data_IF_067348374968
#
_entry.id   IF_067348374968
#
_cell.length_a   1.000
_cell.length_b   1.000
_cell.length_c   1.000
_cell.angle_alpha   90.00
_cell.angle_beta   90.00
_cell.angle_gamma   90.00
#
_symmetry.space_group_name_H-M   'P 1'
#
loop_
_entity.id
_entity.type
_entity.pdbx_description
1 polymer ?
#
# COMPACT_ATOMS: atom_id res chain seq x y z
N UNK A 1 -7.44 12.28 2.31
CA UNK A 1 -6.85 11.64 3.27
C UNK A 1 -7.21 10.10 3.65
N UNK A 2 -6.59 9.22 3.97
CA UNK A 2 -6.69 7.79 4.30
C UNK A 2 -5.94 7.48 5.49
N UNK A 3 -6.55 6.11 6.02
CA UNK A 3 -5.45 5.73 6.89
C UNK A 3 -6.24 4.19 7.10
N UNK A 4 -5.27 3.29 8.11
CA UNK A 4 -5.00 2.32 8.37
C UNK A 4 -5.90 1.42 9.72
N UNK A 5 -7.09 0.91 8.89
CA UNK A 5 -7.46 0.10 10.36
C UNK A 5 -6.83 -1.54 10.84
N UNK A 6 -7.10 -1.97 11.75
CA UNK A 6 -7.09 -0.86 13.28
C UNK A 6 -5.91 0.29 13.53
N UNK A 7 -4.83 0.30 13.15
CA UNK A 7 -4.19 0.89 13.55
C UNK A 7 -3.74 2.21 13.83
N UNK A 8 -4.85 2.61 13.13
CA UNK A 8 -5.27 3.81 13.69
C UNK A 8 -7.09 3.86 14.77
N UNK A 9 -6.51 4.31 15.74
CA UNK A 9 -7.40 4.29 16.37
C UNK A 9 -8.59 4.91 16.20
N UNK A 10 -8.55 6.21 15.97
CA UNK A 10 -9.62 7.20 15.66
C UNK A 10 -9.70 7.62 14.27
N UNK A 11 -10.85 6.77 13.55
CA UNK A 11 -11.08 7.00 12.04
C UNK A 11 -11.05 8.78 11.70
N UNK A 12 -10.08 9.26 11.42
CA UNK A 12 -10.48 10.81 10.90
C UNK A 12 -11.63 11.03 10.18
N UNK A 13 -12.40 11.92 10.76
CA UNK A 13 -14.27 12.41 10.11
C UNK A 13 -13.97 12.94 8.58
N UNK A 14 -12.92 13.37 8.20
CA UNK A 14 -12.62 13.60 6.66
C UNK A 14 -11.75 12.77 6.00
N UNK A 15 -11.95 11.35 6.51
CA UNK A 15 -11.19 10.48 5.72
C UNK A 15 -11.89 10.19 4.27
N UNK A 16 -11.54 9.85 3.08
CA UNK A 16 -12.15 9.72 1.70
C UNK A 16 -11.44 8.25 1.12
N UNK A 17 -10.97 7.88 2.35
CA UNK A 17 -10.29 5.80 1.77
C UNK A 17 -10.07 5.61 3.26
N UNK A 18 -10.12 4.18 3.71
CA UNK A 18 -9.69 3.19 4.02
C UNK A 18 -9.05 2.26 3.97
N UNK A 19 -8.17 1.66 4.37
CA UNK A 19 -7.42 0.54 4.39
C UNK A 19 -7.58 -0.59 5.77
N UNK A 20 -8.32 -1.72 5.74
CA UNK A 20 -8.21 -2.62 6.54
C UNK A 20 -7.02 -3.45 6.51
N UNK A 21 -6.38 -3.93 7.87
CA UNK A 21 -5.40 -4.77 7.52
C UNK A 21 -5.07 -5.37 8.93
N UNK A 22 -4.86 -6.95 8.68
CA UNK A 22 -4.96 -7.63 9.76
C UNK A 22 -3.89 -8.91 10.17
N UNK A 23 -2.77 -8.50 10.13
CA UNK A 23 -1.24 -8.94 10.50
C UNK A 23 -1.14 -9.45 8.90
N UNK A 24 -0.05 -10.42 8.71
CA UNK A 24 0.18 -11.06 7.49
C UNK A 24 -0.32 -12.25 7.07
N UNK A 25 -0.10 -13.12 5.49
CA UNK A 25 -0.67 -13.66 5.04
C UNK A 25 -2.39 -13.77 4.23
N UNK A 26 -2.35 -14.56 3.18
CA UNK A 26 -3.41 -14.44 2.49
C UNK A 26 -4.83 -14.91 3.00
N UNK A 27 -4.70 -16.34 3.60
CA UNK A 27 -5.84 -16.69 3.91
C UNK A 27 -6.27 -15.56 5.55
N UNK A 28 -5.60 -15.34 6.47
CA UNK A 28 -6.03 -14.01 7.68
C UNK A 28 -6.80 -13.10 6.72
N UNK A 29 -5.81 -12.46 5.95
CA UNK A 29 -6.85 -11.47 5.63
C UNK A 29 -8.23 -11.79 4.87
N UNK A 30 -8.29 -12.79 4.13
CA UNK A 30 -9.58 -13.26 3.69
C UNK A 30 -10.05 -13.80 4.44
N UNK A 31 -10.43 -14.33 5.69
CA UNK A 31 -11.47 -14.62 7.33
C UNK A 31 -11.38 -12.78 7.71
N UNK A 32 -10.58 -12.31 7.73
CA UNK A 32 -10.38 -10.76 8.29
C UNK A 32 -11.48 -9.90 7.39
N UNK A 33 -11.31 -9.97 5.96
CA UNK A 33 -12.56 -9.30 5.77
C UNK A 33 -14.16 -9.75 5.25
N UNK A 34 -14.17 -10.69 5.84
CA UNK A 34 -15.14 -11.37 6.14
C UNK A 34 -15.69 -10.78 7.65
N UNK A 35 -14.95 -10.04 8.38
CA UNK A 35 -15.10 -9.90 9.60
C UNK A 35 -16.57 -8.52 9.72
N UNK A 36 -17.39 -8.66 9.74
CA UNK A 36 -18.49 -7.63 10.13
C UNK A 36 -18.28 -6.47 10.82
N UNK A 37 -17.38 -6.66 11.09
CA UNK A 37 -17.11 -5.61 12.58
C UNK A 37 -16.05 -4.72 11.79
N UNK A 38 -15.43 -4.94 10.73
CA UNK A 38 -14.34 -4.27 10.08
C UNK A 38 -14.98 -3.49 9.73
N UNK A 39 -16.19 -3.50 8.53
CA UNK A 39 -16.34 -2.98 7.92
C UNK A 39 -17.38 -2.02 8.55
N UNK A 40 -17.66 -1.52 9.22
CA UNK A 40 -17.82 -0.46 10.35
C UNK A 40 -17.55 0.97 10.61
N UNK A 41 -16.20 -0.07 10.54
CA UNK A 41 -14.80 0.94 11.23
C UNK A 41 -14.39 1.98 10.34
N UNK A 42 -14.79 1.26 8.95
CA UNK A 42 -14.54 2.15 7.63
C UNK A 42 -14.68 3.09 6.79
N UNK A 43 -13.95 3.99 6.29
CA UNK A 43 -15.20 5.41 5.69
C UNK A 43 -14.33 5.13 4.02
N UNK A 44 -15.17 6.23 3.83
CA UNK A 44 -14.66 6.47 1.55
C UNK A 44 -14.86 5.03 1.50
N UNK A 45 -13.89 5.14 0.39
CA UNK A 45 -13.60 3.92 -0.44
C UNK A 45 -12.52 3.15 0.53
N UNK A 46 -13.34 1.71 0.89
CA UNK A 46 -12.96 0.85 1.44
C UNK A 46 -12.09 -0.25 0.97
N UNK A 47 -10.37 -0.25 1.40
CA UNK A 47 -9.85 -1.50 1.07
C UNK A 47 -9.61 -2.50 1.64
N UNK A 48 -9.08 -3.70 1.65
CA UNK A 48 -8.77 -4.85 2.06
C UNK A 48 -6.80 -5.00 1.63
N UNK A 49 -6.17 -4.88 2.67
CA UNK A 49 -4.90 -5.26 2.39
C UNK A 49 -4.03 -6.35 2.79
N UNK A 50 -3.51 -6.75 1.22
CA UNK A 50 -2.31 -8.15 1.82
C UNK A 50 -0.97 -7.86 1.25
N UNK A 51 0.09 -8.37 1.78
CA UNK A 51 1.15 -8.37 2.15
C UNK A 51 2.09 -7.66 3.09
N UNK A 52 2.50 -6.75 3.84
CA UNK A 52 3.69 -6.28 4.95
C UNK A 52 4.68 -7.23 5.16
N UNK A 53 5.48 -6.74 6.45
CA UNK A 53 6.29 -7.01 7.04
C UNK A 53 6.57 -8.58 6.81
N UNK A 54 7.62 -9.39 6.69
CA UNK A 54 8.13 -10.89 7.16
C UNK A 54 7.75 -11.63 6.13
N UNK A 55 8.24 -13.33 6.36
CA UNK A 55 7.62 -14.09 5.29
C UNK A 55 6.11 -14.14 5.22
N UNK A 56 5.49 -14.15 6.31
CA UNK A 56 4.03 -14.57 5.77
C UNK A 56 3.29 -13.05 4.97
N UNK A 57 4.43 -11.97 5.23
CA UNK A 57 3.59 -10.97 4.05
C UNK A 57 4.42 -10.34 2.52
N UNK A 58 5.38 -11.69 2.57
CA UNK A 58 5.96 -11.76 1.46
C UNK A 58 4.60 -12.13 0.45
N UNK A 59 5.09 -11.19 -0.78
CA UNK A 59 4.29 -11.63 -2.02
C UNK A 59 4.88 -12.94 -2.67
N UNK A 60 4.19 -13.97 -3.82
CA UNK A 60 4.52 -14.67 -4.71
C UNK A 60 3.42 -15.03 -5.44
N UNK A 61 3.72 -15.55 -6.97
CA UNK A 61 2.57 -15.77 -7.97
C UNK A 61 1.42 -16.84 -7.25
N UNK A 62 1.39 -17.38 -5.85
CA UNK A 62 0.67 -18.49 -4.87
C UNK A 62 -0.46 -16.97 -4.35
N UNK A 63 0.18 -16.73 -3.97
CA UNK A 63 -0.41 -15.09 -2.50
C UNK A 63 -1.47 -14.52 -3.89
N UNK A 64 -0.62 -14.10 -5.08
CA UNK A 64 -1.17 -13.03 -5.93
C UNK A 64 -2.52 -14.09 -6.71
N UNK A 65 -2.05 -15.52 -6.89
CA UNK A 65 -3.25 -16.35 -7.55
C UNK A 65 -4.32 -16.69 -6.15
N UNK A 66 -4.12 -16.65 -5.35
CA UNK A 66 -4.97 -16.85 -4.24
C UNK A 66 -5.86 -15.12 -3.51
N UNK A 67 -5.23 -14.26 -4.33
CA UNK A 67 -6.28 -13.30 -3.98
C UNK A 67 -7.25 -12.83 -5.16
N UNK A 68 -6.69 -13.13 -6.02
CA UNK A 68 -7.64 -13.90 -7.72
C UNK A 68 -8.75 -14.29 -7.15
N UNK A 69 -8.25 -15.62 -6.73
CA UNK A 69 -9.64 -16.91 -6.19
C UNK A 69 -10.60 -16.37 -5.56
N UNK A 70 -9.73 -15.45 -4.36
CA UNK A 70 -10.79 -14.70 -3.39
C UNK A 70 -11.59 -14.04 -3.87
N UNK A 71 -11.56 -12.83 -4.84
CA UNK A 71 -12.23 -12.14 -5.52
C UNK A 71 -13.03 -12.42 -6.23
N UNK A 72 -12.60 -13.86 -7.36
CA UNK A 72 -13.65 -14.09 -8.47
C UNK A 72 -14.26 -15.25 -7.81
N UNK A 73 -14.22 -15.67 -6.43
CA UNK A 73 -15.49 -16.22 -5.20
C UNK A 73 -16.31 -15.43 -4.34
N UNK A 74 -16.34 -13.83 -4.69
CA UNK A 74 -17.08 -12.74 -4.02
C UNK A 74 -16.59 -12.61 -2.56
N UNK A 75 -15.20 -13.49 -2.44
CA UNK A 75 -15.19 -13.44 -0.54
C UNK A 75 -14.71 -11.75 0.02
N UNK A 76 -14.24 -11.04 -1.65
CA UNK A 76 -13.83 -9.76 -0.85
C UNK A 76 -15.05 -8.54 -1.12
N UNK A 77 -16.05 -9.12 -1.72
CA UNK A 77 -17.08 -7.63 -2.33
C UNK A 77 -17.24 -6.64 -1.43
N UNK A 78 -17.42 -6.86 -0.40
CA UNK A 78 -17.74 -6.06 0.99
C UNK A 78 -16.70 -4.38 0.93
N UNK A 79 -15.62 -4.44 -0.17
CA UNK A 79 -14.38 -4.01 -0.31
C UNK A 79 -14.61 -3.27 -1.72
N UNK A 80 -14.14 -1.78 -1.46
CA UNK A 80 -14.00 -1.12 -2.91
C UNK A 80 -12.57 -1.75 -3.73
N UNK A 81 -11.81 -2.07 -3.33
CA UNK A 81 -10.15 -2.21 -3.76
C UNK A 81 -9.39 -2.83 -2.94
N UNK A 82 -8.35 -3.54 -3.73
CA UNK A 82 -7.42 -3.96 -2.85
C UNK A 82 -6.25 -3.25 -2.61
N UNK A 83 -5.48 -2.95 -1.51
CA UNK A 83 -3.97 -2.33 -1.19
C UNK A 83 -3.29 -3.89 -1.03
N UNK A 84 -2.17 -3.41 -2.06
CA UNK A 84 -0.81 -4.37 -1.49
C UNK A 84 -0.08 -3.78 -0.59
N UNK A 85 0.73 -4.48 0.10
CA UNK A 85 1.63 -3.42 1.03
C UNK A 85 3.10 -3.98 0.52
N UNK A 86 3.65 -3.76 -0.22
CA UNK A 86 5.01 -4.16 -0.87
C UNK A 86 6.14 -3.67 0.24
N UNK A 87 6.50 -4.78 0.91
CA UNK A 87 7.65 -4.54 2.01
C UNK A 87 8.52 -6.34 1.41
N UNK A 88 7.99 -7.44 0.86
CA UNK A 88 8.90 -8.46 0.80
C UNK A 88 8.24 -9.02 -0.53
N UNK A 89 9.11 -9.51 -1.61
CA UNK A 89 8.53 -10.02 -2.78
C UNK A 89 9.40 -11.71 -2.83
N UNK A 90 8.74 -12.11 -3.72
CA UNK A 90 9.82 -13.47 -4.63
C UNK A 90 9.91 -12.44 -5.58
N UNK A 91 11.18 -13.60 -6.37
CA UNK A 91 11.81 -12.62 -7.20
C UNK A 91 10.96 -12.82 -8.60
N UNK A 92 10.93 -11.78 -9.72
CA UNK A 92 10.54 -11.90 -11.09
C UNK A 92 9.15 -11.72 -10.92
N UNK A 93 8.16 -11.25 -10.00
CA UNK A 93 6.72 -10.89 -10.10
C UNK A 93 5.74 -9.95 -11.26
N UNK A 94 6.56 -9.27 -11.84
CA UNK A 94 6.34 -7.77 -12.39
C UNK A 94 5.06 -8.16 -13.01
N UNK A 95 5.11 -9.03 -13.83
CA UNK A 95 4.11 -9.92 -14.72
C UNK A 95 2.80 -10.23 -13.83
N UNK A 96 3.05 -10.87 -12.72
CA UNK A 96 2.13 -11.65 -12.13
C UNK A 96 1.21 -10.45 -11.17
N UNK A 97 1.75 -9.28 -11.08
CA UNK A 97 1.46 -8.17 -10.53
C UNK A 97 0.74 -7.66 -11.41
N UNK A 98 0.66 -7.42 -12.71
CA UNK A 98 0.26 -6.74 -13.31
C UNK A 98 -1.14 -7.62 -13.82
N UNK A 99 -1.13 -9.03 -14.01
CA UNK A 99 -2.00 -9.93 -14.36
C UNK A 99 -3.13 -9.68 -13.74
N UNK A 100 -2.39 -9.29 -12.54
CA UNK A 100 -3.34 -9.44 -10.97
C UNK A 100 -4.05 -8.33 -11.60
N UNK A 101 -3.38 -7.01 -10.94
CA UNK A 101 -4.00 -5.55 -11.09
C UNK A 101 -4.94 -5.39 -12.43
N UNK A 102 -4.72 -5.88 -13.71
CA UNK A 102 -5.70 -6.11 -14.69
C UNK A 102 -6.87 -6.48 -14.46
N UNK A 103 -6.73 -7.83 -13.84
CA UNK A 103 -8.00 -8.72 -13.75
C UNK A 103 -8.81 -8.12 -12.05
N UNK A 104 -8.13 -7.40 -11.33
CA UNK A 104 -9.20 -6.88 -10.07
C UNK A 104 -9.61 -5.28 -10.80
N UNK A 105 -9.41 -4.72 -11.86
CA UNK A 105 -10.03 -3.48 -12.22
C UNK A 105 -11.12 -4.31 -13.28
N UNK A 106 -10.90 -5.47 -13.85
CA UNK A 106 -11.65 -5.84 -14.68
C UNK A 106 -12.73 -6.62 -13.87
N UNK A 107 -12.80 -6.57 -13.07
CA UNK A 107 -14.13 -7.04 -11.59
C UNK A 107 -14.38 -5.97 -10.82
N UNK A 108 -13.99 -4.57 -10.96
CA UNK A 108 -14.81 -3.33 -10.42
C UNK A 108 -13.96 -3.14 -9.28
N UNK A 109 -12.78 -3.68 -9.22
CA UNK A 109 -12.17 -3.45 -7.71
C UNK A 109 -10.68 -2.33 -8.16
N UNK A 110 -10.64 -1.01 -7.16
CA UNK A 110 -9.63 -0.48 -7.16
C UNK A 110 -8.00 -1.14 -6.80
N UNK A 111 -7.17 -0.39 -7.08
CA UNK A 111 -5.87 -1.15 -6.48
C UNK A 111 -5.25 0.53 -6.29
N UNK A 112 -4.34 -0.27 -4.93
CA UNK A 112 -3.61 0.94 -4.03
C UNK A 112 -2.52 -0.12 -3.88
N UNK A 113 -1.45 0.37 -3.89
CA UNK A 113 0.24 -0.15 -3.98
C UNK A 113 0.68 0.46 -3.28
N UNK A 114 1.02 0.27 -1.90
CA UNK A 114 2.48 0.83 -0.99
C UNK A 114 3.67 0.26 -1.19
N UNK A 115 5.21 1.18 -0.87
CA UNK A 115 5.67 0.24 -1.39
C UNK A 115 6.65 1.02 -0.50
N UNK A 116 7.71 0.02 -0.01
CA UNK A 116 8.44 0.44 1.17
C UNK A 116 9.61 1.45 0.85
N UNK A 117 10.35 2.07 0.91
CA UNK A 117 11.70 2.63 0.11
C UNK A 117 12.65 2.79 0.66
N UNK A 118 13.06 2.17 2.30
CA UNK A 118 13.94 2.12 3.02
C UNK A 118 14.31 0.31 2.80
N UNK A 119 13.88 -0.25 2.13
CA UNK A 119 14.23 -1.74 2.32
C UNK A 119 15.69 -2.14 1.96
N UNK A 120 16.24 -2.50 3.19
CA UNK A 120 17.68 -2.84 3.16
C UNK A 120 17.91 -3.92 2.57
N UNK A 121 16.75 -4.48 1.66
CA UNK A 121 16.98 -5.64 1.00
C UNK A 121 16.21 -5.49 -0.36
N UNK A 122 16.21 -4.11 -1.19
CA UNK A 122 16.30 -3.85 -2.40
C UNK A 122 17.54 -4.89 -2.92
N UNK A 123 16.38 -5.56 -3.74
CA UNK A 123 17.30 -6.63 -4.57
C UNK A 123 16.68 -5.45 -6.31
N UNK A 124 17.76 -6.03 -7.46
CA UNK A 124 17.42 -5.62 -8.51
C UNK A 124 15.89 -6.10 -8.85
N UNK A 125 15.29 -7.05 -8.51
CA UNK A 125 13.64 -8.04 -8.31
C UNK A 125 12.60 -6.75 -8.01
N UNK A 126 13.25 -5.88 -6.37
CA UNK A 126 12.07 -5.06 -5.93
C UNK A 126 12.46 -3.32 -7.15
N UNK A 127 13.18 -3.14 -7.28
CA UNK A 127 13.44 -2.11 -8.25
C UNK A 127 12.43 -1.91 -9.58
N UNK A 128 12.95 -3.55 -9.61
CA UNK A 128 12.12 -3.74 -11.41
C UNK A 128 11.07 -4.06 -10.83
N UNK A 129 10.50 -4.11 -10.29
CA UNK A 129 8.51 -4.34 -9.41
C UNK A 129 8.55 -2.94 -9.45
N UNK A 130 9.03 -2.33 -8.62
CA UNK A 130 8.37 -0.79 -8.07
C UNK A 130 8.78 0.12 -9.60
N UNK A 131 9.55 -0.15 -10.69
CA UNK A 131 9.64 0.67 -11.65
C UNK A 131 8.29 -0.08 -12.97
N UNK A 132 8.24 -1.39 -12.38
CA UNK A 132 6.89 -1.49 -13.32
C UNK A 132 5.83 -1.16 -12.89
N UNK A 133 5.26 -0.68 -11.38
CA UNK A 133 4.05 0.33 -11.40
C UNK A 133 3.96 1.54 -11.39
N UNK A 134 5.24 2.31 -11.89
CA UNK A 134 4.82 3.71 -12.88
C UNK A 134 4.44 3.94 -13.84
N UNK A 135 4.42 2.79 -14.31
CA UNK A 135 3.96 2.75 -16.09
C UNK A 135 2.33 2.12 -16.17
N UNK A 136 1.78 1.22 -14.73
CA UNK A 136 0.64 0.51 -15.04
C UNK A 136 -0.15 1.48 -14.95
N UNK A 137 -1.20 1.06 -15.51
CA UNK A 137 -2.59 1.69 -15.83
C UNK A 137 -3.85 0.99 -14.96
N UNK A 138 -3.25 0.16 -14.37
CA UNK A 138 -4.59 -0.89 -13.47
C UNK A 138 -4.44 -0.19 -12.00
N UNK A 139 -3.45 0.49 -11.82
CA UNK A 139 -2.94 1.14 -10.47
C UNK A 139 -3.80 2.41 -10.41
N UNK A 140 -4.63 2.67 -9.24
CA UNK A 140 -5.20 3.48 -8.83
C UNK A 140 -4.54 4.46 -8.16
N UNK A 141 -4.26 4.37 -7.15
CA UNK A 141 -3.06 4.79 -6.04
C UNK A 141 -1.44 4.33 -6.13
N UNK A 142 -0.46 5.15 -6.34
CA UNK A 142 0.98 4.08 -6.06
C UNK A 142 1.31 5.07 -4.43
N UNK A 143 1.16 4.52 -3.40
CA UNK A 143 1.67 5.45 -2.40
C UNK A 143 3.13 5.07 -1.46
N UNK A 144 4.22 5.80 -1.74
CA UNK A 144 5.26 4.98 -0.94
C UNK A 144 4.80 6.06 0.58
N UNK A 145 5.57 4.46 1.33
CA UNK A 145 5.72 4.39 2.37
C UNK A 145 6.77 6.05 3.04
N UNK A 146 6.78 6.67 3.66
CA UNK A 146 8.10 7.94 4.06
C UNK A 146 8.17 7.64 5.49
N UNK A 147 8.20 6.12 6.08
CA UNK A 147 8.84 6.03 7.17
C UNK A 147 9.70 3.79 7.04
N UNK A 148 10.61 3.68 7.65
CA UNK A 148 11.13 2.45 7.80
C UNK A 148 10.61 1.74 8.68
N UNK A 149 10.05 1.96 10.11
CA UNK A 149 9.42 1.40 11.34
C UNK A 149 8.08 1.67 12.09
N UNK A 150 7.71 2.89 11.44
CA UNK A 150 6.14 3.08 11.52
C UNK A 150 6.45 3.84 13.29
N UNK A 151 7.74 4.74 13.12
CA UNK A 151 7.43 5.19 14.65
C UNK A 151 8.65 6.30 14.68
N UNK A 152 8.67 7.08 13.17
CA UNK A 152 9.48 8.12 13.28
C UNK A 152 9.09 9.02 13.88
N UNK A 153 9.67 9.87 14.04
CA UNK A 153 9.25 11.40 14.75
C UNK A 153 9.91 12.08 13.45
N UNK A 154 9.53 12.17 12.60
CA UNK A 154 9.78 12.73 10.90
C UNK A 154 9.62 11.92 9.76
N UNK A 155 9.05 12.65 8.00
CA UNK A 155 9.13 11.48 7.53
C UNK A 155 10.46 11.41 6.96
N UNK A 156 11.22 9.77 6.60
CA UNK A 156 11.74 9.23 5.77
C UNK A 156 11.80 9.02 5.21
N UNK A 157 12.85 9.82 4.11
CA UNK A 157 12.76 10.04 2.91
C UNK A 157 14.19 9.62 2.18
N UNK A 158 15.21 8.35 2.96
CA UNK A 158 16.14 7.96 2.62
C UNK A 158 16.44 6.61 1.92
N UNK A 159 16.55 6.81 0.70
CA UNK A 159 16.74 5.86 -0.40
C UNK A 159 17.46 4.65 0.19
N UNK A 160 17.22 3.16 0.01
CA UNK A 160 18.56 2.35 -0.17
C UNK A 160 19.35 2.36 -0.70
N UNK A 161 20.14 2.19 -0.21
CA UNK A 161 21.89 2.89 -0.77
C UNK A 161 21.89 1.50 -1.99
N UNK A 162 20.95 0.68 -1.86
CA UNK A 162 21.09 -0.41 -3.26
C UNK A 162 19.94 -0.14 -4.21
N UNK A 163 19.43 0.63 -4.03
CA UNK A 163 17.83 0.86 -4.98
C UNK A 163 18.41 2.14 -5.86
N UNK A 164 18.42 2.01 -7.32
CA UNK A 164 18.37 3.19 -7.91
C UNK A 164 16.64 3.63 -8.53
N UNK A 165 15.76 3.28 -7.81
CA UNK A 165 14.81 4.51 -7.64
C UNK A 165 14.90 5.71 -7.01
N UNK A 166 14.64 6.40 -7.78
CA UNK A 166 14.41 8.16 -6.94
C UNK A 166 13.39 8.52 -6.96
N UNK A 167 13.06 9.79 -5.82
CA UNK A 167 12.05 10.75 -5.30
C UNK A 167 11.59 11.34 -7.28
N UNK A 168 12.18 11.62 -7.84
CA UNK A 168 11.88 11.93 -9.30
C UNK A 168 11.05 10.94 -10.15
N UNK A 169 11.74 9.93 -9.84
CA UNK A 169 10.83 8.45 -10.81
C UNK A 169 9.59 8.82 -10.78
N UNK A 170 9.19 9.28 -9.48
CA UNK A 170 7.61 9.21 -9.53
C UNK A 170 7.26 10.62 -10.06
N UNK A 171 7.58 10.98 -10.93
CA UNK A 171 6.75 12.33 -10.84
C UNK A 171 6.37 11.15 -12.89
N UNK A 172 6.57 10.10 -13.40
CA UNK A 172 6.39 9.55 -13.99
C UNK A 172 5.04 8.58 -14.40
N UNK A 173 4.58 8.48 -12.63
CA UNK A 173 3.87 7.54 -12.45
C UNK A 173 2.06 8.07 -13.42
N UNK A 174 1.82 7.07 -13.44
CA UNK A 174 0.42 6.96 -14.19
C UNK A 174 -0.77 6.81 -12.79
N UNK A 175 -0.36 6.69 -11.90
CA UNK A 175 -1.57 6.19 -10.56
C UNK A 175 -1.38 7.30 -10.31
N UNK A 176 -2.42 7.79 -9.17
CA UNK A 176 -2.03 9.01 -7.79
C UNK A 176 -1.01 8.76 -7.17
N UNK A 177 -0.41 9.66 -6.75
CA UNK A 177 0.76 9.65 -6.21
C UNK A 177 0.48 10.16 -4.76
N UNK A 178 -0.09 9.43 -3.53
CA UNK A 178 -0.49 9.21 -2.21
C UNK A 178 0.72 8.95 -1.09
N UNK A 179 1.06 10.06 -0.64
CA UNK A 179 1.84 9.63 0.99
C UNK A 179 1.77 8.90 1.72
N UNK A 180 2.07 7.56 2.15
CA UNK A 180 1.79 7.18 3.44
C UNK A 180 2.73 7.47 4.73
N UNK A 181 2.27 9.03 5.35
CA UNK A 181 2.92 9.03 6.62
C UNK A 181 2.63 8.50 7.84
N UNK A 182 3.11 8.74 9.46
CA UNK A 182 3.03 8.72 10.19
C UNK A 182 1.96 8.67 11.01
N UNK A 183 1.98 10.68 11.26
CA UNK A 183 1.37 11.71 11.54
C UNK A 183 1.05 12.72 10.00
N UNK A 184 -0.11 13.10 10.35
CA UNK A 184 -0.89 14.04 9.44
C UNK A 184 -0.49 15.26 9.65
N UNK A 185 0.38 15.87 10.30
CA UNK A 185 1.25 17.06 10.70
C UNK A 185 2.56 17.08 9.76
N UNK A 186 2.95 15.21 9.31
CA UNK A 186 3.98 15.10 8.43
C UNK A 186 3.38 15.67 6.93
N UNK A 187 2.68 15.77 6.07
CA UNK A 187 2.43 16.08 5.30
C UNK A 187 2.36 16.54 4.58
N UNK A 188 2.84 18.29 4.89
CA UNK A 188 2.81 19.18 4.47
C UNK A 188 4.68 19.49 4.29
N UNK A 189 5.43 19.03 5.07
CA UNK A 189 7.15 18.34 4.78
C UNK A 189 6.90 17.11 3.46
N UNK A 190 6.12 15.84 3.04
CA UNK A 190 6.43 14.99 2.38
C UNK A 190 5.85 16.27 0.75
N UNK A 191 4.93 16.81 0.84
CA UNK A 191 4.56 18.12 -0.16
C UNK A 191 5.64 18.56 -0.70
N UNK A 192 6.20 19.62 0.07
CA UNK A 192 7.36 20.26 -0.13
C UNK A 192 8.85 19.10 -0.72
N UNK A 193 9.03 17.99 -0.29
CA UNK A 193 9.83 17.06 -0.66
C UNK A 193 9.62 17.01 -2.21
N UNK A 194 8.44 15.89 -2.35
CA UNK A 194 7.39 15.59 -3.72
C UNK A 194 7.67 17.12 -4.64
N UNK A 195 7.53 17.83 -3.91
CA UNK A 195 7.40 19.21 -5.24
C UNK A 195 8.78 19.89 -6.21
N UNK A 196 9.59 19.56 -5.14
CA UNK A 196 11.11 19.56 -5.32
C UNK A 196 11.78 18.56 -6.47
N UNK A 197 10.97 17.28 -6.39
CA UNK A 197 11.17 16.39 -7.63
C UNK A 197 10.11 16.22 -8.47
N UNK A 198 9.42 17.70 -8.73
CA UNK A 198 8.54 17.77 -9.60
C UNK A 198 7.59 16.87 -9.71
N UNK A 199 7.05 16.08 -8.50
CA UNK A 199 6.04 14.85 -8.03
C UNK A 199 4.75 15.85 -7.45
N UNK A 200 3.67 16.02 -8.09
CA UNK A 200 2.19 16.24 -7.78
C UNK A 200 1.64 15.02 -6.48
N UNK A 201 1.45 15.22 -5.13
CA UNK A 201 0.76 14.42 -4.05
C UNK A 201 -0.63 15.00 -4.09
N UNK A 202 -1.30 13.91 -4.14
CA UNK A 202 -2.90 13.84 -4.10
C UNK A 202 -3.45 13.36 -2.66
N UNK A 203 -2.45 13.42 -1.36
CA UNK A 203 -3.18 13.11 -0.21
C UNK A 203 -2.20 12.20 0.27
N UNK A 204 -2.90 12.23 1.35
CA UNK A 204 -1.75 10.92 2.23
C UNK A 204 -2.58 10.14 2.78
N UNK A 205 -2.13 8.87 3.08
CA UNK A 205 -2.59 7.46 3.87
C UNK A 205 -1.99 7.81 5.37
N UNK A 206 -2.65 7.79 6.55
CA UNK A 206 -1.83 7.78 8.15
C UNK A 206 -1.56 6.24 8.58
N UNK A 207 -0.51 5.94 8.71
CA UNK A 207 -0.18 5.27 9.33
C UNK A 207 0.15 4.89 10.79
N UNK A 208 -0.98 5.26 11.64
CA UNK A 208 -0.43 6.00 13.27
C UNK A 208 -0.80 4.57 14.15
N UNK A 209 0.36 3.77 14.22
CA UNK A 209 0.40 2.10 14.99
C UNK A 209 -0.27 2.93 16.58
N UNK A 210 -1.30 2.08 17.27
CA UNK A 210 -1.53 3.09 18.52
C UNK A 210 0.07 2.86 19.38
N UNK A 211 0.29 3.79 19.86
CA UNK A 211 1.47 3.99 20.71
C UNK A 211 1.16 2.77 21.72
N UNK A 212 2.31 1.71 21.73
CA UNK A 212 2.75 1.09 23.11
C UNK A 212 1.45 0.25 23.55
N UNK A 213 1.22 -1.23 22.87
CA UNK A 213 1.14 -1.89 23.93
C UNK A 213 2.14 -2.15 24.99
N UNK A 214 2.22 -1.05 26.03
CA UNK A 214 2.58 -1.65 27.65
C UNK A 214 2.78 -2.77 28.00
#
# INVERSE_FOLDING_TARGET
MGYWYPQTYTSPSNATLSIAIYGWGTQRTIEWAQNKDVQSHLMGDKYIAFGGAGEDGKFSEDVLGGIRSAVRQGLLNDYDGIAFDIETIAPKLEGCFDDCFQELQNLGFKVLVTVNHATRRSSDDHDQLVRSFFTNENIDILAPQLYSFGFERHNDFTIAASSTITWRDYSQVKAKVVACVIHDHFYPDAQSHFQDHGVALHGYIQWKPASNRS
#
